data_IF_027552717511
#
_entry.id   IF_027552717511
#
_cell.length_a   1.000
_cell.length_b   1.000
_cell.length_c   1.000
_cell.angle_alpha   90.00
_cell.angle_beta   90.00
_cell.angle_gamma   90.00
#
_symmetry.space_group_name_H-M   'P 1'
#
loop_
_entity.id
_entity.type
_entity.pdbx_description
1 polymer ?
#
# COMPACT_ATOMS: atom_id res chain seq x y z
N UNK A 1 44.42 5.04 59.41
CA UNK A 1 44.46 5.32 61.13
C UNK A 1 43.42 5.87 61.16
N UNK A 2 42.21 5.29 62.28
CA UNK A 2 40.62 5.68 63.25
C UNK A 2 39.71 6.61 63.16
N UNK A 3 39.02 6.52 62.56
CA UNK A 3 37.86 7.04 64.08
C UNK A 3 36.55 7.42 63.03
N UNK A 4 35.65 6.76 63.22
CA UNK A 4 34.29 6.44 63.99
C UNK A 4 33.83 7.62 63.98
N UNK A 5 31.72 7.73 64.46
CA UNK A 5 31.29 6.42 64.37
C UNK A 5 29.61 7.32 64.01
N UNK A 6 29.05 7.10 63.72
CA UNK A 6 27.11 6.88 64.39
C UNK A 6 26.56 8.24 64.56
N UNK A 7 25.51 8.57 64.59
CA UNK A 7 24.52 8.55 65.35
C UNK A 7 22.79 9.47 64.44
N UNK A 8 22.02 8.52 63.98
CA UNK A 8 20.64 8.70 64.28
C UNK A 8 20.01 9.86 64.69
N UNK A 9 19.36 10.41 64.44
CA UNK A 9 17.83 11.09 64.38
C UNK A 9 16.39 10.38 64.21
N UNK A 10 16.43 10.41 65.41
CA UNK A 10 15.38 9.73 65.73
C UNK A 10 14.02 10.97 66.10
N UNK A 11 13.36 11.23 65.15
CA UNK A 11 12.26 11.89 64.91
C UNK A 11 11.44 11.73 66.27
N UNK A 12 10.95 12.80 67.07
CA UNK A 12 10.47 12.60 67.82
C UNK A 12 9.06 12.52 67.73
N UNK A 13 8.08 11.65 68.09
CA UNK A 13 6.31 11.34 68.34
C UNK A 13 6.04 12.61 68.49
N UNK A 14 6.53 13.47 69.10
CA UNK A 14 5.64 14.80 69.24
C UNK A 14 5.61 15.41 67.91
N UNK A 15 5.82 15.54 67.29
CA UNK A 15 5.98 16.29 65.69
C UNK A 15 4.71 15.42 64.82
N UNK A 16 4.58 14.39 64.62
CA UNK A 16 3.69 13.13 64.32
C UNK A 16 2.07 13.59 64.64
N UNK A 17 1.83 13.96 66.35
CA UNK A 17 0.76 14.09 66.81
C UNK A 17 0.50 15.62 66.18
N UNK A 18 1.19 16.68 65.84
CA UNK A 18 0.93 18.11 65.37
C UNK A 18 0.57 18.02 63.96
N UNK A 19 1.45 17.23 63.08
CA UNK A 19 0.99 17.21 61.68
C UNK A 19 -0.74 16.44 61.13
N UNK A 20 -1.00 15.57 61.96
CA UNK A 20 -2.57 14.94 62.41
C UNK A 20 -3.85 16.20 62.83
N UNK A 21 -3.27 17.16 63.31
CA UNK A 21 -3.67 18.19 63.95
C UNK A 21 -4.73 19.12 62.83
N UNK A 22 -4.30 19.09 61.59
CA UNK A 22 -4.43 20.35 60.45
C UNK A 22 -4.59 19.59 59.07
N UNK A 23 -5.33 18.05 59.09
CA UNK A 23 -5.65 18.08 57.77
C UNK A 23 -7.48 17.50 58.09
N UNK A 24 -8.02 18.78 58.24
CA UNK A 24 -9.36 18.55 57.95
C UNK A 24 -9.30 17.17 56.77
N UNK A 25 -10.15 15.73 56.42
CA UNK A 25 -10.58 15.69 55.34
C UNK A 25 -11.63 16.76 55.02
N UNK A 26 -11.79 16.78 53.73
CA UNK A 26 -12.93 17.96 53.60
C UNK A 26 -14.14 16.95 52.97
N UNK A 27 -15.38 16.54 54.02
CA UNK A 27 -16.53 16.25 53.44
C UNK A 27 -17.61 16.77 53.28
N UNK A 28 -17.76 16.61 51.89
CA UNK A 28 -18.07 17.88 51.04
C UNK A 28 -19.65 18.00 51.47
N UNK A 29 -19.98 19.69 51.81
CA UNK A 29 -20.86 20.20 52.99
C UNK A 29 -22.36 20.61 51.85
N UNK A 30 -22.28 19.69 50.51
CA UNK A 30 -23.35 20.38 49.70
C UNK A 30 -23.37 18.97 48.69
N UNK A 31 -24.52 18.29 48.90
CA UNK A 31 -24.91 16.96 47.86
C UNK A 31 -24.39 16.99 46.62
N UNK A 32 -24.57 18.40 45.58
CA UNK A 32 -23.91 18.73 44.45
C UNK A 32 -22.05 18.03 44.18
N UNK A 33 -21.49 18.32 45.59
CA UNK A 33 -19.79 17.96 45.63
C UNK A 33 -19.84 16.26 45.62
N UNK A 34 -20.47 15.66 46.15
CA UNK A 34 -20.78 14.16 46.23
C UNK A 34 -21.16 13.67 45.17
N UNK A 35 -22.31 14.57 44.36
CA UNK A 35 -22.66 13.97 42.84
C UNK A 35 -21.78 13.77 41.60
N UNK A 36 -20.87 14.90 41.76
CA UNK A 36 -19.61 15.41 40.80
C UNK A 36 -18.50 14.05 40.99
N UNK A 37 -18.52 13.71 42.35
CA UNK A 37 -17.16 12.73 42.78
C UNK A 37 -17.90 11.44 42.21
N UNK A 38 -19.41 11.17 42.19
CA UNK A 38 -20.41 9.75 41.93
C UNK A 38 -20.33 10.07 40.82
N UNK A 39 -20.13 11.28 39.77
CA UNK A 39 -20.15 11.09 38.65
C UNK A 39 -18.70 11.09 37.90
N UNK A 40 -17.67 11.54 37.86
CA UNK A 40 -16.29 11.62 37.72
C UNK A 40 -16.17 9.75 38.43
N UNK A 41 -16.57 9.07 39.04
CA UNK A 41 -15.82 7.61 39.76
C UNK A 41 -16.80 7.03 38.80
N UNK A 42 -18.04 7.28 38.25
CA UNK A 42 -19.02 6.73 37.13
C UNK A 42 -18.35 6.54 36.18
N UNK A 43 -17.89 7.93 35.24
CA UNK A 43 -17.32 7.99 34.25
C UNK A 43 -15.76 7.37 33.68
N UNK A 44 -14.97 7.40 34.82
CA UNK A 44 -14.11 6.42 34.70
C UNK A 44 -14.17 5.02 34.91
N UNK A 45 -14.87 4.46 35.66
CA UNK A 45 -15.26 3.10 35.81
C UNK A 45 -16.10 2.86 34.48
N UNK A 46 -17.03 3.32 34.00
CA UNK A 46 -17.07 2.99 32.29
C UNK A 46 -16.06 3.24 31.03
N UNK A 47 -15.00 4.25 31.44
CA UNK A 47 -13.73 4.84 30.64
C UNK A 47 -12.86 3.23 30.77
N UNK A 48 -12.99 2.85 31.88
CA UNK A 48 -11.72 1.84 31.93
C UNK A 48 -12.62 0.33 31.72
N UNK A 49 -14.02 0.02 31.96
CA UNK A 49 -14.72 -0.59 31.33
C UNK A 49 -14.90 -0.84 30.06
N UNK A 50 -15.26 0.07 29.38
CA UNK A 50 -14.97 0.16 27.76
C UNK A 50 -13.71 0.11 27.63
N UNK A 51 -12.63 0.50 27.85
CA UNK A 51 -11.23 0.30 26.97
C UNK A 51 -10.45 -1.44 27.48
N UNK A 52 -11.30 -2.16 28.50
CA UNK A 52 -11.27 -3.32 28.56
C UNK A 52 -12.06 -4.12 28.32
N UNK A 53 -13.20 -3.58 27.47
CA UNK A 53 -13.68 -4.26 26.25
C UNK A 53 -13.50 -3.93 24.96
N UNK A 54 -13.04 -2.27 24.39
CA UNK A 54 -12.32 -2.48 23.28
C UNK A 54 -11.11 -3.56 23.02
N UNK A 55 -10.10 -3.82 24.45
CA UNK A 55 -8.93 -4.54 24.36
C UNK A 55 -9.26 -6.22 23.81
N UNK A 56 -10.31 -6.60 24.82
CA UNK A 56 -11.01 -7.38 24.24
C UNK A 56 -11.91 -8.15 23.43
N UNK A 57 -12.55 -6.96 22.58
CA UNK A 57 -12.99 -6.84 21.08
C UNK A 57 -11.77 -7.09 20.34
N UNK A 58 -10.85 -6.38 20.35
CA UNK A 58 -9.93 -6.44 19.40
C UNK A 58 -8.90 -7.52 19.51
N UNK A 59 -8.96 -7.93 21.32
CA UNK A 59 -8.08 -9.70 21.51
C UNK A 59 -9.11 -10.85 20.26
N UNK A 60 -10.37 -10.69 20.49
CA UNK A 60 -11.66 -11.06 19.97
C UNK A 60 -11.37 -11.36 18.22
N UNK A 61 -10.65 -10.20 17.58
CA UNK A 61 -11.15 -9.68 16.48
C UNK A 61 -9.99 -10.36 15.86
N UNK A 62 -8.77 -10.22 16.57
CA UNK A 62 -7.75 -10.97 16.32
C UNK A 62 -7.36 -12.38 16.17
N UNK A 63 -8.69 -13.03 17.29
CA UNK A 63 -8.68 -14.65 17.72
C UNK A 63 -9.68 -15.10 16.30
N UNK A 64 -10.77 -14.03 15.69
CA UNK A 64 -11.60 -14.69 15.24
C UNK A 64 -11.42 -14.69 13.49
N UNK A 65 -9.97 -13.73 13.28
CA UNK A 65 -10.13 -13.89 12.04
C UNK A 65 -9.78 -14.77 11.33
N UNK A 66 -10.69 -17.00 10.74
CA UNK A 66 -10.71 -17.31 10.16
C UNK A 66 -9.57 -17.37 9.01
N UNK A 67 -8.72 -18.42 8.83
CA UNK A 67 -7.59 -18.15 7.48
C UNK A 67 -8.54 -17.63 6.59
N UNK A 68 -8.46 -16.84 5.36
CA UNK A 68 -9.01 -16.59 4.42
C UNK A 68 -9.50 -17.37 3.91
N UNK A 69 -9.38 -18.67 3.79
CA UNK A 69 -10.27 -19.80 3.14
C UNK A 69 -10.99 -20.51 4.28
N UNK A 70 -11.38 -20.28 5.40
CA UNK A 70 -12.27 -20.78 6.26
C UNK A 70 -13.38 -19.55 6.21
N UNK A 71 -12.63 -18.04 5.95
CA UNK A 71 -13.92 -16.98 5.99
C UNK A 71 -14.64 -17.40 3.80
N UNK A 72 -13.79 -17.87 3.21
CA UNK A 72 -14.32 -18.09 1.82
C UNK A 72 -15.93 -19.69 2.36
N UNK A 73 -16.11 -20.21 2.79
CA UNK A 73 -16.89 -20.76 3.91
C UNK A 73 -16.61 -22.48 2.69
N UNK A 74 -15.07 -22.42 3.07
CA UNK A 74 -14.76 -23.81 2.32
C UNK A 74 -14.78 -24.78 3.09
N UNK A 75 -14.81 -24.57 4.56
CA UNK A 75 -15.28 -25.37 5.69
C UNK A 75 -16.68 -25.10 6.06
N UNK A 76 -17.77 -25.76 5.86
CA UNK A 76 -18.99 -25.69 6.36
C UNK A 76 -19.65 -25.73 4.96
N UNK A 77 -20.85 -26.96 5.38
CA UNK A 77 -21.90 -27.52 4.79
C UNK A 77 -22.82 -26.16 4.49
N UNK A 78 -22.42 -25.40 3.32
CA UNK A 78 -24.12 -24.49 2.64
C UNK A 78 -23.67 -24.42 1.52
N UNK A 79 -24.41 -25.31 0.51
CA UNK A 79 -24.73 -25.33 -0.67
C UNK A 79 -25.93 -24.36 -0.90
N UNK A 80 -25.81 -23.42 -1.03
CA UNK A 80 -26.55 -22.25 -2.33
C UNK A 80 -26.58 -21.94 -3.21
N UNK A 81 -26.96 -23.45 -4.18
CA UNK A 81 -27.14 -23.30 -5.43
C UNK A 81 -28.06 -22.22 -6.34
N UNK A 82 -27.74 -21.32 -5.84
CA UNK A 82 -28.31 -19.54 -7.01
C UNK A 82 -27.75 -18.40 -6.88
N UNK A 83 -26.85 -18.61 -7.56
CA UNK A 83 -26.17 -17.28 -8.04
C UNK A 83 -24.89 -17.22 -8.55
N UNK A 84 -24.90 -17.99 -9.64
CA UNK A 84 -23.68 -18.51 -10.67
C UNK A 84 -23.96 -17.84 -11.78
N UNK A 85 -23.60 -16.75 -11.95
CA UNK A 85 -24.46 -15.88 -12.94
C UNK A 85 -24.24 -14.45 -12.96
N UNK A 86 -23.21 -13.83 -12.21
CA UNK A 86 -22.69 -12.17 -12.72
C UNK A 86 -21.03 -12.13 -12.77
N UNK A 87 -20.81 -11.41 -13.54
CA UNK A 87 -19.88 -11.27 -14.38
C UNK A 87 -18.94 -9.97 -13.78
N UNK A 88 -19.75 -9.80 -12.05
CA UNK A 88 -18.73 -8.84 -11.45
C UNK A 88 -17.89 -9.71 -10.06
N UNK A 89 -18.36 -11.20 -10.20
CA UNK A 89 -17.82 -12.21 -8.82
C UNK A 89 -16.05 -12.31 -9.44
N UNK A 90 -15.96 -12.47 -10.38
CA UNK A 90 -14.60 -12.64 -11.24
C UNK A 90 -13.70 -12.21 -10.30
N UNK A 91 -13.62 -10.90 -10.46
CA UNK A 91 -12.68 -9.75 -9.71
C UNK A 91 -12.36 -9.70 -8.53
N UNK A 92 -12.87 -10.75 -7.81
CA UNK A 92 -12.61 -11.04 -6.11
C UNK A 92 -11.83 -12.51 -6.47
N UNK A 93 -11.20 -12.82 -4.75
CA UNK A 93 -10.16 -13.46 -4.53
C UNK A 93 -11.04 -15.23 -4.80
N UNK A 94 -12.74 -14.98 -4.31
CA UNK A 94 -13.26 -16.30 -4.35
C UNK A 94 -13.93 -16.09 -6.24
N UNK A 95 -14.12 -15.28 -6.67
CA UNK A 95 -14.62 -15.66 -7.87
C UNK A 95 -13.50 -16.07 -8.91
N UNK A 96 -12.13 -15.38 -8.74
CA UNK A 96 -11.03 -16.13 -9.48
C UNK A 96 -10.69 -17.78 -8.86
N UNK A 97 -11.00 -18.48 -7.58
CA UNK A 97 -10.89 -19.76 -7.21
C UNK A 97 -11.86 -20.28 -7.78
N UNK A 98 -13.24 -19.55 -7.98
CA UNK A 98 -14.09 -20.65 -8.34
C UNK A 98 -14.19 -20.87 -10.27
N UNK A 99 -13.80 -19.80 -10.73
CA UNK A 99 -13.20 -19.87 -12.26
C UNK A 99 -12.34 -20.54 -12.64
N UNK A 100 -11.26 -21.13 -11.49
CA UNK A 100 -10.02 -21.97 -11.44
C UNK A 100 -10.38 -22.98 -11.67
N UNK A 101 -11.61 -23.51 -10.88
CA UNK A 101 -12.11 -24.67 -10.75
C UNK A 101 -13.24 -24.98 -11.68
N UNK A 102 -13.66 -24.06 -12.05
CA UNK A 102 -14.89 -24.58 -13.24
C UNK A 102 -14.17 -24.87 -14.06
N UNK A 103 -12.55 -24.29 -14.77
CA UNK A 103 -11.90 -24.49 -16.21
C UNK A 103 -11.08 -25.58 -15.69
N UNK A 104 -11.05 -26.38 -14.44
CA UNK A 104 -10.10 -27.55 -14.74
C UNK A 104 -8.66 -26.98 -14.30
N UNK A 105 -8.53 -25.38 -14.52
CA UNK A 105 -6.85 -25.08 -14.01
C UNK A 105 -6.71 -25.58 -13.04
N UNK A 106 -7.74 -25.47 -11.43
CA UNK A 106 -6.76 -25.35 -10.19
C UNK A 106 -5.76 -26.33 -9.93
N UNK A 107 -6.41 -27.97 -11.24
CA UNK A 107 -5.51 -29.36 -10.93
C UNK A 107 -4.30 -29.27 -11.03
N UNK A 108 -3.90 -28.57 -12.03
CA UNK A 108 -2.34 -28.01 -12.89
C UNK A 108 -1.51 -27.02 -12.12
N UNK A 109 -2.48 -25.92 -11.78
CA UNK A 109 -2.04 -24.93 -11.14
C UNK A 109 -0.72 -25.14 -9.79
N UNK A 110 0.49 -24.42 -10.29
CA UNK A 110 1.68 -24.61 -9.13
C UNK A 110 2.30 -23.15 -9.21
N UNK A 111 2.91 -23.24 -7.91
CA UNK A 111 3.93 -21.97 -8.09
C UNK A 111 5.00 -21.56 -8.85
N UNK A 112 5.68 -23.01 -8.96
CA UNK A 112 6.09 -22.62 -9.97
C UNK A 112 6.28 -22.22 -11.98
N UNK A 113 5.25 -22.47 -11.99
CA UNK A 113 4.29 -21.39 -13.18
C UNK A 113 4.15 -20.24 -13.48
N UNK A 114 4.11 -19.70 -12.22
CA UNK A 114 4.11 -19.08 -11.69
C UNK A 114 4.93 -17.44 -11.49
N UNK A 115 6.44 -18.47 -10.96
CA UNK A 115 7.33 -17.65 -10.32
C UNK A 115 7.94 -17.12 -11.23
N UNK A 116 8.39 -15.84 -11.65
CA UNK A 116 9.26 -15.52 -12.58
C UNK A 116 10.48 -14.43 -11.56
N UNK A 117 10.30 -15.20 -10.43
CA UNK A 117 11.84 -14.59 -9.29
C UNK A 117 13.09 -15.17 -9.91
N UNK A 118 13.11 -16.81 -9.86
CA UNK A 118 14.09 -17.55 -10.61
C UNK A 118 14.37 -17.35 -12.09
N UNK A 119 14.10 -16.14 -12.42
CA UNK A 119 14.30 -15.75 -14.23
C UNK A 119 15.55 -14.46 -13.97
N UNK A 120 15.49 -14.07 -12.78
CA UNK A 120 16.40 -12.80 -12.89
C UNK A 120 17.72 -12.85 -12.20
N UNK A 121 18.80 -12.52 -13.10
CA UNK A 121 20.04 -12.53 -13.01
C UNK A 121 20.94 -11.41 -12.10
N UNK A 122 20.27 -10.89 -11.04
CA UNK A 122 20.51 -10.09 -10.44
C UNK A 122 20.28 -10.41 -8.89
N UNK A 123 20.50 -10.21 -8.11
CA UNK A 123 20.19 -10.09 -6.33
C UNK A 123 19.38 -8.58 -6.24
N UNK A 124 18.98 -8.36 -7.03
CA UNK A 124 18.27 -6.82 -7.24
C UNK A 124 16.79 -6.26 -7.63
N UNK A 125 15.91 -6.11 -6.38
CA UNK A 125 14.44 -5.89 -6.62
C UNK A 125 14.61 -4.51 -7.55
N UNK A 126 14.34 -4.28 -8.84
CA UNK A 126 13.72 -3.16 -9.17
C UNK A 126 12.05 -2.73 -9.49
N UNK A 127 11.84 -1.80 -8.00
CA UNK A 127 10.68 -1.31 -8.18
C UNK A 127 10.32 -0.34 -8.58
N UNK A 128 10.04 -0.66 -10.27
CA UNK A 128 9.60 0.49 -11.11
C UNK A 128 8.61 1.46 -11.02
N UNK A 129 8.52 1.94 -9.95
CA UNK A 129 7.07 2.16 -9.29
C UNK A 129 6.31 3.62 -9.48
N UNK A 130 4.66 2.97 -9.89
CA UNK A 130 3.71 4.01 -10.55
C UNK A 130 3.21 4.98 -9.22
N UNK A 131 3.06 5.92 -9.85
CA UNK A 131 2.32 7.20 -9.17
C UNK A 131 0.78 6.98 -7.93
N UNK A 132 1.25 7.33 -6.63
CA UNK A 132 -0.04 7.33 -6.01
C UNK A 132 -0.51 5.95 -5.68
N UNK A 133 -0.05 4.98 -5.95
CA UNK A 133 -0.10 3.36 -5.59
C UNK A 133 0.34 2.91 -4.05
N UNK A 134 0.83 3.84 -3.42
CA UNK A 134 1.23 3.59 -1.48
C UNK A 134 2.57 3.18 -2.15
N UNK A 135 3.02 3.46 -3.25
CA UNK A 135 5.08 3.37 -2.94
C UNK A 135 5.89 3.92 -2.02
N UNK A 136 5.38 5.09 -1.22
CA UNK A 136 6.22 5.36 0.09
C UNK A 136 6.01 4.29 1.06
N UNK A 137 4.76 3.45 1.28
CA UNK A 137 4.47 2.76 2.18
C UNK A 137 5.33 1.58 1.62
N UNK A 138 5.47 0.57 0.45
CA UNK A 138 6.27 -0.48 0.33
C UNK A 138 7.62 -0.07 0.53
N UNK A 139 8.01 1.22 0.04
CA UNK A 139 9.66 2.02 0.28
C UNK A 139 9.87 1.76 2.07
N UNK A 140 9.16 2.01 2.77
CA UNK A 140 9.09 2.04 4.43
C UNK A 140 9.56 0.72 4.49
N UNK A 141 8.19 -0.42 3.97
CA UNK A 141 8.29 -1.54 4.78
C UNK A 141 9.70 -2.33 3.83
N UNK A 142 10.55 -1.79 3.06
CA UNK A 142 11.27 -2.19 2.00
C UNK A 142 13.00 -1.73 3.30
N UNK A 143 12.71 -0.74 3.41
CA UNK A 143 14.11 -0.14 4.72
C UNK A 143 13.99 -1.24 5.74
N UNK A 144 12.57 -1.89 6.44
CA UNK A 144 12.24 -2.52 7.72
C UNK A 144 13.05 -3.85 7.10
N UNK A 145 12.68 -4.16 6.15
CA UNK A 145 12.69 -5.59 5.56
C UNK A 145 14.12 -5.79 5.61
N UNK A 146 15.15 -4.38 4.83
CA UNK A 146 16.52 -4.52 4.43
C UNK A 146 17.53 -5.33 5.72
N UNK A 147 16.88 -4.51 6.94
CA UNK A 147 17.05 -4.59 8.37
C UNK A 147 17.00 -6.08 8.33
N UNK A 148 16.03 -6.70 8.59
CA UNK A 148 15.39 -8.33 9.07
C UNK A 148 16.42 -8.92 8.03
N UNK A 149 16.42 -8.61 6.71
CA UNK A 149 16.57 -9.97 5.50
C UNK A 149 18.35 -9.51 4.74
N UNK A 150 18.88 -8.64 5.34
CA UNK A 150 20.35 -8.68 4.95
C UNK A 150 20.27 -8.14 3.72
N UNK A 151 19.48 -6.73 3.12
CA UNK A 151 19.88 -5.91 1.97
C UNK A 151 19.92 -4.53 1.98
N UNK A 152 20.49 -3.81 1.15
CA UNK A 152 20.03 -2.45 0.96
C UNK A 152 18.73 -2.11 0.28
N UNK A 153 18.09 -1.21 0.82
CA UNK A 153 17.00 -0.70 0.34
C UNK A 153 17.22 0.97 -0.40
N UNK A 154 17.76 1.02 -1.50
CA UNK A 154 17.66 2.28 -2.54
C UNK A 154 16.36 2.89 -3.17
N UNK A 155 16.92 4.10 -3.38
CA UNK A 155 15.91 4.48 -4.25
C UNK A 155 16.93 5.99 -5.26
N UNK A 156 15.90 6.46 -6.37
CA UNK A 156 16.31 7.65 -6.59
C UNK A 156 16.34 8.92 -5.77
N UNK A 157 17.35 9.81 -6.42
CA UNK A 157 17.64 11.06 -5.94
C UNK A 157 16.39 11.67 -5.82
N UNK A 158 15.92 12.67 -5.18
CA UNK A 158 15.07 13.77 -5.58
C UNK A 158 15.21 14.82 -6.41
N UNK A 159 15.00 14.60 -7.86
CA UNK A 159 14.61 15.15 -8.93
C UNK A 159 13.45 16.59 -9.03
N UNK A 160 13.70 17.33 -9.60
CA UNK A 160 12.70 18.83 -10.13
C UNK A 160 11.73 18.28 -10.92
N UNK A 161 12.11 16.89 -11.69
CA UNK A 161 11.23 16.31 -12.41
C UNK A 161 11.50 15.35 -12.63
N UNK A 162 10.37 13.97 -13.02
CA UNK A 162 10.58 13.06 -13.06
C UNK A 162 10.50 12.45 -14.29
N UNK A 163 11.86 11.17 -14.78
CA UNK A 163 12.32 10.76 -15.90
C UNK A 163 11.27 9.69 -15.89
N UNK A 164 10.16 9.55 -16.06
CA UNK A 164 9.56 8.16 -16.87
C UNK A 164 9.67 7.48 -17.88
N UNK A 165 10.01 7.90 -18.97
CA UNK A 165 10.58 7.93 -19.96
C UNK A 165 11.95 8.05 -20.62
N UNK A 166 13.07 7.46 -21.17
CA UNK A 166 14.08 7.21 -21.02
C UNK A 166 14.44 6.91 -22.69
N UNK A 167 15.54 7.32 -23.21
CA UNK A 167 15.91 7.02 -24.45
C UNK A 167 16.95 5.80 -24.24
N UNK A 168 17.21 4.69 -25.36
CA UNK A 168 18.26 3.68 -25.05
C UNK A 168 19.54 3.78 -24.45
N UNK A 169 20.48 5.24 -24.93
CA UNK A 169 21.44 5.75 -24.35
C UNK A 169 21.33 5.79 -22.87
N UNK A 170 20.47 6.88 -22.70
CA UNK A 170 20.39 6.92 -21.08
C UNK A 170 19.69 6.62 -20.29
N UNK A 171 18.60 4.98 -20.72
CA UNK A 171 18.62 4.30 -20.21
C UNK A 171 19.68 3.02 -19.69
N UNK A 172 20.27 2.88 -20.35
CA UNK A 172 22.02 1.84 -20.25
C UNK A 172 22.34 2.37 -19.56
N UNK A 173 22.88 4.13 -19.15
CA UNK A 173 23.88 4.85 -18.81
C UNK A 173 22.57 4.53 -16.99
N UNK A 174 21.60 4.55 -16.76
CA UNK A 174 21.04 4.32 -15.44
C UNK A 174 21.18 3.74 -15.53
N UNK A 175 21.00 1.87 -16.01
CA UNK A 175 21.29 0.99 -15.14
C UNK A 175 22.86 0.59 -14.95
N UNK A 176 23.63 1.05 -15.64
CA UNK A 176 25.00 0.67 -14.74
C UNK A 176 25.44 1.96 -14.09
N UNK A 177 24.67 3.12 -13.53
CA UNK A 177 25.03 3.87 -12.63
C UNK A 177 24.55 3.57 -11.22
N UNK A 178 23.25 2.61 -11.14
CA UNK A 178 21.99 2.68 -10.04
C UNK A 178 21.72 1.56 -10.32
N UNK A 179 21.33 0.53 -10.80
CA UNK A 179 21.39 -0.55 -10.85
C UNK A 179 22.80 -1.95 -10.57
N UNK A 180 23.13 -1.71 -11.26
CA UNK A 180 24.71 -2.49 -11.15
C UNK A 180 25.56 -2.08 -10.59
N UNK A 181 25.63 -0.79 -9.74
CA UNK A 181 26.46 -0.12 -8.82
C UNK A 181 26.49 -1.19 -7.11
N UNK A 182 25.33 -1.49 -7.49
CA UNK A 182 25.68 -2.52 -5.62
C UNK A 182 25.71 -4.06 -6.16
N UNK A 183 27.17 -4.26 -5.42
CA UNK A 183 27.29 -5.65 -5.05
C UNK A 183 26.41 -6.40 -4.86
N UNK A 184 25.64 -6.08 -3.86
CA UNK A 184 25.02 -6.79 -2.44
C UNK A 184 23.20 -7.04 -3.39
N UNK A 185 23.13 -8.00 -2.15
CA UNK A 185 21.46 -7.89 -2.45
C UNK A 185 20.76 -6.32 -1.85
N UNK A 186 20.02 -5.80 -2.98
CA UNK A 186 19.74 -4.57 -2.61
C UNK A 186 17.92 -4.33 -3.42
N UNK A 187 17.55 -3.06 -3.11
CA UNK A 187 16.32 -2.54 -4.03
C UNK A 187 16.55 -1.49 -4.24
N UNK A 188 16.21 -1.02 -5.71
CA UNK A 188 16.49 0.28 -6.37
C UNK A 188 14.41 0.42 -6.67
N UNK A 189 14.11 1.65 -6.21
CA UNK A 189 12.95 2.17 -6.45
C UNK A 189 13.39 4.00 -7.26
N UNK A 190 12.49 3.43 -8.03
CA UNK A 190 12.50 4.68 -8.82
C UNK A 190 11.01 4.79 -9.89
N UNK A 191 10.71 6.05 -10.54
CA UNK A 191 9.20 6.05 -11.10
C UNK A 191 9.89 6.36 -12.26
N UNK A 192 9.37 4.82 -13.21
CA UNK A 192 10.04 5.26 -14.14
C UNK A 192 9.62 3.73 -15.18
N UNK A 193 9.14 3.93 -16.62
CA UNK A 193 8.12 2.83 -17.58
C UNK A 193 8.95 1.68 -17.47
N UNK A 194 8.86 0.72 -17.58
CA UNK A 194 8.88 -0.91 -17.80
C UNK A 194 10.44 -0.77 -18.82
N UNK A 195 11.45 -1.21 -18.29
CA UNK A 195 12.64 -1.21 -19.52
C UNK A 195 12.76 -2.86 -19.45
N UNK A 196 13.15 -3.17 -21.09
CA UNK A 196 13.72 -4.05 -21.65
C UNK A 196 15.25 -4.10 -21.21
N UNK A 197 15.61 -4.92 -20.33
CA UNK A 197 17.42 -5.12 -19.81
C UNK A 197 17.55 -6.24 -20.99
N UNK A 198 16.94 -7.24 -22.33
CA UNK A 198 17.65 -8.27 -23.12
C UNK A 198 17.50 -6.93 -24.55
N UNK A 199 16.43 -5.82 -24.90
CA UNK A 199 17.08 -4.69 -25.18
C UNK A 199 17.83 -4.15 -25.27
N UNK A 200 18.94 -4.01 -24.18
CA UNK A 200 19.84 -2.72 -24.09
C UNK A 200 20.79 -4.01 -23.35
N UNK A 201 21.00 -5.28 -23.54
CA UNK A 201 22.10 -6.45 -23.19
C UNK A 201 22.59 -5.93 -21.81
N UNK A 202 21.42 -5.95 -21.02
CA UNK A 202 21.83 -6.25 -19.74
C UNK A 202 21.19 -7.17 -18.96
N UNK A 203 21.99 -7.46 -17.59
CA UNK A 203 21.43 -8.43 -17.25
C UNK A 203 19.90 -8.52 -16.24
N UNK A 204 19.11 -9.32 -16.08
CA UNK A 204 17.68 -8.75 -15.54
C UNK A 204 17.45 -8.90 -13.94
N UNK A 205 16.93 -7.44 -13.36
CA UNK A 205 16.54 -7.83 -11.98
C UNK A 205 15.50 -8.61 -11.81
N UNK A 206 14.72 -8.80 -10.62
CA UNK A 206 13.61 -9.09 -10.16
C UNK A 206 12.98 -7.92 -10.48
N UNK A 207 11.54 -8.34 -10.99
CA UNK A 207 10.92 -6.95 -11.12
C UNK A 207 9.46 -7.13 -10.23
N UNK A 208 9.40 -5.97 -9.51
CA UNK A 208 8.32 -5.97 -8.55
C UNK A 208 6.92 -4.60 -9.13
N UNK A 209 5.88 -4.37 -8.84
CA UNK A 209 5.49 -2.86 -8.56
C UNK A 209 4.06 -3.32 -7.63
N UNK A 210 3.22 -2.34 -8.01
CA UNK A 210 1.77 -1.93 -7.21
C UNK A 210 1.11 -1.34 -7.64
N UNK A 211 -0.03 -1.24 -8.02
CA UNK A 211 -1.20 -0.91 -8.95
C UNK A 211 -2.43 -0.62 -7.69
N UNK A 212 -3.13 0.16 -8.23
CA UNK A 212 -4.54 1.26 -7.25
C UNK A 212 -5.41 1.10 -8.58
N UNK A 213 -6.96 1.05 -7.89
CA UNK A 213 -8.05 1.42 -8.78
C UNK A 213 -8.11 2.72 -9.82
N UNK A 214 -8.04 2.26 -10.96
CA UNK A 214 -6.95 3.85 -11.72
C UNK A 214 -8.10 5.17 -11.03
N UNK A 215 -9.55 4.90 -10.82
CA UNK A 215 -10.37 6.45 -11.07
C UNK A 215 -9.81 6.50 -9.28
N UNK A 216 -9.37 5.45 -8.25
CA UNK A 216 -9.11 6.60 -6.95
C UNK A 216 -7.77 7.15 -7.29
N UNK A 217 -6.96 6.45 -7.76
CA UNK A 217 -5.63 7.00 -8.59
C UNK A 217 -5.65 8.27 -8.79
N UNK A 218 -6.45 8.29 -9.97
CA UNK A 218 -6.46 9.75 -10.00
C UNK A 218 -7.04 10.79 -9.39
N UNK A 219 -8.01 10.75 -8.51
CA UNK A 219 -8.62 10.68 -6.87
C UNK A 219 -7.28 11.42 -6.42
N UNK A 220 -7.02 10.63 -5.89
CA UNK A 220 -5.77 10.07 -5.30
C UNK A 220 -4.09 11.17 -5.79
N UNK A 221 -4.12 11.31 -7.25
CA UNK A 221 -2.94 12.49 -7.71
C UNK A 221 -3.45 13.77 -7.62
N UNK A 222 -4.87 14.08 -7.85
CA UNK A 222 -5.45 15.15 -7.98
C UNK A 222 -5.63 15.99 -6.90
N UNK A 223 -5.88 15.64 -5.24
CA UNK A 223 -5.92 16.14 -4.35
C UNK A 223 -4.45 16.37 -3.70
N UNK A 224 -3.09 15.52 -4.00
CA UNK A 224 -2.04 15.26 -3.53
C UNK A 224 -1.58 16.53 -4.34
N UNK A 225 -1.47 16.96 -5.77
CA UNK A 225 -0.96 17.16 -7.09
C UNK A 225 -1.17 19.24 -6.25
N UNK A 226 -2.77 19.66 -5.01
CA UNK A 226 -3.17 20.08 -4.71
C UNK A 226 -2.57 20.84 -3.64
N UNK A 227 -2.00 19.50 -2.59
CA UNK A 227 -1.70 19.78 -1.19
C UNK A 227 -0.92 20.88 -0.69
N UNK A 228 -1.44 21.91 -0.10
CA UNK A 228 -0.28 22.89 0.41
C UNK A 228 1.45 22.68 1.04
N UNK A 229 1.15 21.72 1.57
CA UNK A 229 2.91 20.90 1.90
C UNK A 229 3.45 20.69 0.62
N UNK A 230 2.86 20.26 -0.34
CA UNK A 230 3.48 19.16 -1.20
C UNK A 230 4.80 20.61 -2.09
N UNK A 231 3.78 22.06 -2.46
CA UNK A 231 3.81 23.18 -2.64
C UNK A 231 5.03 23.48 -1.76
N UNK A 232 5.32 23.58 -0.63
CA UNK A 232 5.97 24.39 0.38
C UNK A 232 7.22 23.83 0.18
N UNK A 233 7.13 22.15 0.34
CA UNK A 233 8.59 21.81 0.26
C UNK A 233 9.06 21.36 -0.48
N UNK A 234 8.76 22.22 -2.13
CA UNK A 234 9.32 21.42 -3.30
C UNK A 234 10.18 23.49 -3.34
N UNK A 235 8.55 24.19 -3.15
CA UNK A 235 9.96 25.36 -3.20
C UNK A 235 10.92 25.82 -2.33
N UNK A 236 10.72 24.99 -0.93
CA UNK A 236 11.73 24.92 0.15
C UNK A 236 13.22 24.51 -0.36
N UNK A 237 12.92 22.80 -1.05
CA UNK A 237 14.65 22.02 -1.78
C UNK A 237 14.52 22.69 -3.04
N UNK A 238 14.09 23.38 -3.96
CA UNK A 238 14.16 23.94 -5.55
C UNK A 238 14.00 25.49 -5.54
N UNK A 239 13.83 26.20 -4.31
CA UNK A 239 13.53 27.80 -4.52
C UNK A 239 12.73 28.07 -5.73
N UNK A 240 13.45 29.44 -6.08
CA UNK A 240 12.36 29.86 -7.16
C UNK A 240 12.14 29.19 -8.51
N UNK A 241 12.50 28.28 -8.55
CA UNK A 241 12.53 27.00 -9.44
C UNK A 241 10.97 26.95 -9.52
N UNK A 242 10.28 26.80 -8.27
CA UNK A 242 8.86 26.53 -8.17
C UNK A 242 8.21 27.86 -7.89
N UNK A 243 7.37 27.31 -8.66
CA UNK A 243 6.20 28.88 -9.27
C UNK A 243 5.19 28.46 -8.15
N UNK A 244 4.29 29.03 -7.15
CA UNK A 244 3.37 29.17 -6.54
C UNK A 244 2.04 28.83 -6.90
N UNK A 245 1.03 27.68 -7.19
CA UNK A 245 0.10 27.80 -8.07
C UNK A 245 -1.03 28.59 -7.59
N UNK A 246 -1.74 28.98 -8.30
CA UNK A 246 -3.22 30.04 -7.86
C UNK A 246 -4.29 29.12 -6.66
N UNK A 247 -5.14 30.34 -6.06
CA UNK A 247 -5.36 29.10 -4.77
C UNK A 247 -6.56 28.86 -4.76
N UNK A 248 -6.87 29.27 -6.04
CA UNK A 248 -8.66 28.95 -6.36
C UNK A 248 -7.94 27.65 -6.93
N UNK A 249 -6.92 27.60 -7.43
CA UNK A 249 -6.74 26.21 -8.25
C UNK A 249 -6.07 24.92 -7.50
N UNK A 250 -5.64 25.59 -6.20
CA UNK A 250 -5.30 24.19 -5.22
C UNK A 250 -6.44 24.13 -4.54
N UNK A 251 -7.54 25.27 -4.64
CA UNK A 251 -8.97 24.38 -3.96
C UNK A 251 -10.09 24.08 -4.74
N UNK A 252 -10.10 23.96 -6.03
CA UNK A 252 -10.27 23.37 -7.29
C UNK A 252 -11.10 21.58 -6.19
N UNK A 253 -12.09 21.70 -6.43
CA UNK A 253 -12.82 19.88 -6.38
C UNK A 253 -12.66 18.97 -7.40
N UNK A 254 -12.69 17.80 -7.26
CA UNK A 254 -12.12 16.81 -8.48
C UNK A 254 -13.59 16.90 -9.57
N UNK A 255 -14.80 16.99 -8.93
CA UNK A 255 -16.13 16.61 -9.56
C UNK A 255 -16.22 18.35 -10.28
N UNK A 256 -15.82 19.40 -10.17
CA UNK A 256 -16.20 20.31 -10.62
C UNK A 256 -15.17 20.64 -11.59
N UNK A 257 -13.96 19.84 -11.56
CA UNK A 257 -12.38 19.69 -12.55
C UNK A 257 -13.59 18.37 -13.50
N UNK A 258 -14.12 18.10 -13.51
CA UNK A 258 -14.74 16.82 -14.22
C UNK A 258 -15.87 17.60 -15.11
N UNK A 259 -16.39 17.94 -14.50
CA UNK A 259 -18.02 19.07 -14.85
C UNK A 259 -17.54 19.60 -15.76
N UNK A 260 -16.49 21.25 -15.10
CA UNK A 260 -16.09 22.34 -15.78
C UNK A 260 -15.30 21.64 -17.10
N UNK A 261 -14.73 20.51 -17.35
CA UNK A 261 -13.97 20.17 -18.28
C UNK A 261 -12.81 20.51 -18.53
N UNK A 262 -11.86 21.05 -17.00
CA UNK A 262 -10.93 21.72 -17.19
C UNK A 262 -9.66 20.86 -17.69
N UNK A 263 -9.11 21.33 -18.29
CA UNK A 263 -7.84 20.65 -19.28
C UNK A 263 -7.50 19.23 -18.64
N UNK A 264 -6.91 18.81 -17.27
CA UNK A 264 -6.52 17.83 -16.08
C UNK A 264 -7.13 16.81 -16.34
N UNK A 265 -8.61 17.21 -15.88
CA UNK A 265 -9.44 16.17 -15.62
C UNK A 265 -10.27 15.78 -17.09
N UNK A 266 -10.06 15.86 -18.03
CA UNK A 266 -10.27 15.51 -19.23
C UNK A 266 -9.58 14.00 -19.78
N UNK A 267 -10.20 13.18 -19.92
CA UNK A 267 -9.61 12.17 -20.53
C UNK A 267 -9.95 11.69 -21.83
N UNK A 268 -9.11 11.88 -22.80
CA UNK A 268 -9.63 11.71 -24.17
C UNK A 268 -9.10 10.34 -24.19
N UNK A 269 -9.23 9.33 -25.69
CA UNK A 269 -9.11 8.36 -26.22
C UNK A 269 -8.03 8.54 -26.75
N UNK A 270 -6.66 7.95 -27.07
CA UNK A 270 -5.58 8.03 -27.94
C UNK A 270 -4.40 9.59 -27.22
N UNK A 271 -5.19 10.26 -26.07
CA UNK A 271 -4.02 11.38 -26.13
C UNK A 271 -2.78 11.25 -25.91
N UNK A 272 -2.58 12.20 -26.69
CA UNK A 272 -0.63 11.97 -26.28
C UNK A 272 0.10 12.79 -25.46
N UNK A 273 -0.47 13.67 -24.99
CA UNK A 273 -0.52 15.22 -24.06
C UNK A 273 -0.08 14.35 -22.69
N UNK A 274 1.03 15.56 -22.69
CA UNK A 274 1.27 15.07 -21.40
C UNK A 274 1.25 16.12 -20.35
N UNK A 275 -0.13 16.15 -19.75
CA UNK A 275 -0.46 17.25 -18.51
C UNK A 275 -0.23 16.53 -16.83
N UNK A 276 1.24 15.86 -17.70
CA UNK A 276 2.00 15.37 -15.85
C UNK A 276 1.77 13.90 -16.04
N UNK A 277 1.47 12.89 -16.89
CA UNK A 277 1.55 11.86 -16.64
C UNK A 277 0.91 10.24 -15.89
N UNK A 278 0.38 11.19 -14.42
CA UNK A 278 -0.41 10.31 -13.80
C UNK A 278 -1.77 10.04 -14.01
N UNK A 279 -2.29 9.87 -15.17
CA UNK A 279 -3.34 9.12 -15.52
C UNK A 279 -2.84 7.72 -16.09
N UNK A 280 -1.42 7.73 -16.60
CA UNK A 280 -1.54 5.89 -17.31
C UNK A 280 -0.52 4.96 -16.33
N UNK A 281 -1.25 4.29 -15.73
CA UNK A 281 -1.23 3.80 -15.19
C UNK A 281 -0.31 2.21 -15.85
N UNK A 282 -0.84 1.90 -17.15
CA UNK A 282 -0.66 0.80 -18.23
C UNK A 282 0.77 1.68 -18.68
N UNK A 283 1.47 2.93 -18.83
CA UNK A 283 2.95 3.22 -19.34
C UNK A 283 3.49 2.42 -18.24
N UNK A 284 3.85 2.55 -17.23
CA UNK A 284 4.36 2.11 -16.28
C UNK A 284 4.77 0.33 -16.47
N UNK A 285 4.31 -0.60 -17.15
CA UNK A 285 4.16 -2.00 -17.56
C UNK A 285 4.52 -2.41 -18.86
N UNK A 286 3.89 -1.04 -20.09
CA UNK A 286 3.74 -1.19 -21.32
C UNK A 286 5.03 -0.39 -21.85
N UNK A 287 5.99 0.36 -21.40
CA UNK A 287 7.73 0.40 -21.25
C UNK A 287 8.02 1.85 -22.13
N UNK A 288 9.19 1.62 -22.31
CA UNK A 288 9.31 2.70 -22.80
C UNK A 288 9.10 3.41 -24.62
N UNK A 289 8.25 2.64 -24.96
CA UNK A 289 7.98 2.63 -26.61
C UNK A 289 6.90 3.68 -26.95
N UNK A 290 7.32 4.71 -26.91
CA UNK A 290 6.02 6.04 -26.73
C UNK A 290 5.10 5.93 -28.19
N UNK A 291 5.57 5.54 -29.29
CA UNK A 291 4.36 5.37 -30.14
C UNK A 291 3.23 4.46 -29.94
N UNK A 292 3.84 3.42 -29.10
CA UNK A 292 2.95 2.12 -28.40
C UNK A 292 2.00 2.94 -27.09
N UNK A 293 3.15 3.40 -25.88
CA UNK A 293 2.94 3.33 -24.64
C UNK A 293 2.02 4.78 -24.33
N UNK A 294 2.33 5.36 -24.92
CA UNK A 294 1.90 7.07 -24.20
C UNK A 294 0.79 7.27 -24.61
N UNK A 295 -0.32 6.56 -26.09
CA UNK A 295 -1.74 7.06 -25.96
C UNK A 295 -2.47 6.87 -25.32
N UNK A 296 -2.96 7.30 -24.38
CA UNK A 296 -4.10 7.19 -23.23
C UNK A 296 -4.90 6.00 -23.76
N UNK A 297 -4.97 4.70 -22.85
CA UNK A 297 -6.45 4.39 -22.74
C UNK A 297 -6.44 3.41 -23.77
N UNK A 298 -5.19 3.38 -24.74
CA UNK A 298 -4.94 2.62 -25.72
C UNK A 298 -4.90 0.95 -25.60
N UNK A 299 -5.95 0.21 -26.94
CA UNK A 299 -5.52 -1.07 -26.67
C UNK A 299 -4.17 -1.91 -26.49
N UNK A 300 -3.12 -1.29 -27.87
CA UNK A 300 -1.92 -1.74 -27.56
C UNK A 300 -1.31 -1.43 -26.32
N UNK A 301 -1.47 -0.51 -26.18
CA UNK A 301 -0.69 -0.29 -24.84
C UNK A 301 -1.01 -1.24 -23.64
N UNK A 302 -2.56 -1.66 -23.49
CA UNK A 302 -2.64 -1.99 -22.03
C UNK A 302 -2.53 -4.21 -22.48
N UNK A 303 -2.24 -4.25 -23.67
CA UNK A 303 -1.79 -5.64 -24.28
C UNK A 303 -0.41 -5.47 -23.63
N UNK A 304 0.61 -4.76 -24.06
CA UNK A 304 1.80 -5.27 -24.13
C UNK A 304 2.14 -4.67 -22.50
N UNK A 305 1.51 -4.02 -21.74
CA UNK A 305 1.46 -4.12 -20.14
C UNK A 305 1.16 -5.67 -19.69
N UNK A 306 0.01 -6.11 -20.11
CA UNK A 306 -0.40 -7.37 -19.60
C UNK A 306 0.76 -8.51 -20.12
N UNK A 307 1.60 -8.06 -21.12
CA UNK A 307 2.16 -9.08 -21.97
C UNK A 307 3.42 -8.81 -20.21
N UNK A 308 3.76 -7.84 -20.68
CA UNK A 308 5.29 -7.70 -19.63
C UNK A 308 5.01 -8.04 -18.12
N UNK A 309 3.94 -7.81 -17.73
CA UNK A 309 3.45 -8.32 -16.15
C UNK A 309 3.63 -9.81 -15.98
N UNK A 310 2.77 -10.41 -17.13
CA UNK A 310 3.22 -12.13 -16.96
C UNK A 310 4.54 -12.46 -17.37
N UNK A 311 4.95 -11.87 -18.39
CA UNK A 311 6.47 -12.39 -18.66
C UNK A 311 7.31 -12.18 -17.82
N UNK A 312 7.78 -10.84 -17.46
CA UNK A 312 9.18 -10.09 -16.33
C UNK A 312 8.68 -9.81 -14.93
N UNK A 313 7.40 -9.55 -14.66
CA UNK A 313 7.31 -8.92 -13.18
C UNK A 313 7.53 -10.12 -12.36
N UNK A 314 7.87 -10.38 -11.21
CA UNK A 314 7.13 -11.58 -9.77
C UNK A 314 6.65 -11.28 -9.54
N UNK A 315 6.18 -10.49 -8.74
CA UNK A 315 4.79 -9.98 -8.45
C UNK A 315 4.19 -8.40 -8.51
N UNK A 316 3.10 -8.68 -8.51
CA UNK A 316 2.60 -6.99 -8.77
C UNK A 316 1.38 -6.97 -7.98
N UNK A 317 1.05 -6.60 -7.21
CA UNK A 317 0.46 -6.18 -5.78
C UNK A 317 -0.61 -5.17 -5.86
N UNK A 318 -1.49 -5.00 -4.73
CA UNK A 318 -2.46 -3.91 -4.45
C UNK A 318 -2.64 -3.77 -3.15
N UNK A 319 -2.75 -2.22 -2.33
CA UNK A 319 -2.95 -2.32 -0.84
C UNK A 319 -4.65 -2.84 -0.66
N UNK A 320 -5.46 -2.53 -1.55
CA UNK A 320 -7.08 -3.04 -1.57
C UNK A 320 -6.84 -4.61 -1.20
N UNK A 321 -5.68 -5.25 -1.46
CA UNK A 321 -5.53 -6.51 -0.73
C UNK A 321 -4.26 -7.06 -0.55
N UNK A 322 -3.85 -6.05 0.50
CA UNK A 322 -3.21 -6.01 1.41
C UNK A 322 -2.47 -7.64 1.95
N UNK A 323 -3.50 -8.61 2.53
CA UNK A 323 -3.05 -9.36 2.85
C UNK A 323 -2.65 -10.70 1.98
N UNK A 324 -3.17 -11.02 0.71
CA UNK A 324 -3.08 -11.28 -0.22
C UNK A 324 -1.34 -10.86 -1.03
N UNK A 325 -1.63 -9.59 -1.05
CA UNK A 325 0.13 -8.87 -1.49
C UNK A 325 1.45 -9.52 -0.77
N UNK A 326 1.00 -9.28 0.50
CA UNK A 326 2.17 -9.41 1.39
C UNK A 326 2.43 -10.95 1.50
N UNK A 327 1.57 -11.95 1.45
CA UNK A 327 1.65 -13.64 1.28
C UNK A 327 2.47 -13.76 0.10
N UNK A 328 1.84 -13.23 -1.12
CA UNK A 328 2.58 -13.41 -2.73
C UNK A 328 4.09 -12.75 -2.57
N UNK A 329 4.27 -11.90 -1.79
CA UNK A 329 5.99 -11.74 -1.64
C UNK A 329 6.90 -12.27 -1.32
N UNK A 330 5.78 -13.00 -0.03
CA UNK A 330 6.77 -13.34 0.68
C UNK A 330 6.93 -15.27 0.42
N UNK A 331 5.78 -15.52 -0.82
CA UNK A 331 6.07 -17.02 -1.23
C UNK A 331 6.86 -17.40 -2.54
N UNK A 332 6.61 -15.77 -3.10
CA UNK A 332 7.84 -15.73 -4.33
C UNK A 332 9.30 -15.17 -4.76
N UNK A 333 8.95 -14.21 -3.55
CA UNK A 333 10.63 -13.25 -3.53
C UNK A 333 10.79 -13.88 -1.72
N UNK A 334 10.80 -14.34 -1.19
CA UNK A 334 11.37 -15.06 0.37
C UNK A 334 12.73 -14.20 0.82
N UNK A 335 13.71 -14.14 -0.09
CA UNK A 335 15.39 -13.95 -0.09
C UNK A 335 15.27 -12.19 0.96
N UNK A 336 13.62 -11.22 -0.11
CA UNK A 336 13.74 -9.91 0.24
C UNK A 336 12.61 -9.62 1.00
N UNK A 337 11.66 -10.77 1.00
CA UNK A 337 10.10 -10.29 1.42
C UNK A 337 9.83 -11.27 3.16
N UNK A 338 10.85 -12.23 3.31
CA UNK A 338 10.27 -13.05 4.49
C UNK A 338 9.97 -12.15 5.57
N UNK A 339 9.12 -12.11 6.14
CA UNK A 339 8.38 -11.66 7.06
C UNK A 339 7.60 -10.53 7.05
N UNK A 340 7.72 -10.02 5.56
CA UNK A 340 7.04 -8.62 5.47
C UNK A 340 5.53 -8.66 5.83
N UNK A 341 4.68 -9.24 5.97
CA UNK A 341 3.31 -9.54 6.67
C UNK A 341 3.25 -8.73 8.23
N UNK A 342 4.29 -9.77 8.87
CA UNK A 342 4.33 -9.17 9.98
C UNK A 342 4.93 -7.70 10.26
N UNK A 343 6.46 -7.39 9.82
CA UNK A 343 6.68 -6.30 9.71
C UNK A 343 6.04 -4.95 9.68
N UNK A 344 5.08 -5.62 8.45
CA UNK A 344 4.13 -4.29 7.95
C UNK A 344 3.02 -4.02 9.09
N UNK A 345 2.49 -4.82 9.83
CA UNK A 345 1.50 -4.45 10.91
C UNK A 345 2.12 -3.81 11.97
N UNK A 346 3.45 -4.45 12.52
CA UNK A 346 3.90 -3.79 13.26
C UNK A 346 4.48 -2.15 12.70
N UNK A 347 4.71 -2.06 11.70
CA UNK A 347 4.97 -0.86 11.15
C UNK A 347 3.48 0.04 11.44
N UNK A 348 2.38 -0.19 11.13
CA UNK A 348 1.23 0.17 10.53
C UNK A 348 0.52 0.66 12.34
N UNK A 349 0.86 -0.72 13.31
CA UNK A 349 0.39 -0.05 14.38
C UNK A 349 1.64 1.09 15.18
N UNK A 350 2.47 1.21 14.83
CA UNK A 350 3.44 2.05 15.19
C UNK A 350 3.09 3.88 14.44
N UNK A 351 2.98 3.31 13.42
CA UNK A 351 3.00 5.08 12.28
C UNK A 351 1.06 5.27 11.84
N UNK A 352 0.85 4.71 12.59
CA UNK A 352 -0.92 4.18 11.66
C UNK A 352 -1.01 4.20 10.33
N UNK A 353 -1.81 4.53 9.63
CA UNK A 353 -2.28 4.66 8.42
C UNK A 353 -1.62 6.14 7.72
N UNK A 354 -0.44 6.01 7.80
CA UNK A 354 0.20 7.06 7.18
C UNK A 354 0.09 6.97 4.93
N UNK A 355 0.08 8.22 4.83
CA UNK A 355 -0.79 9.12 3.17
C UNK A 355 -2.13 8.46 3.49
N UNK A 356 -3.07 8.44 4.01
CA UNK A 356 -4.68 8.69 4.11
C UNK A 356 -4.87 10.13 4.10
N UNK A 357 -5.13 11.17 2.81
CA UNK A 357 -6.02 11.98 3.45
C UNK A 357 -7.45 11.44 3.69
N UNK A 358 -7.30 11.67 5.15
CA UNK A 358 -8.83 11.83 5.47
C UNK A 358 -9.78 13.22 5.58
N UNK A 359 -9.98 14.35 4.67
CA UNK A 359 -10.83 14.63 3.91
C UNK A 359 -10.50 15.15 2.72
N UNK A 360 -10.66 13.89 2.16
CA UNK A 360 -10.92 13.65 0.30
C UNK A 360 -12.50 13.78 0.45
N UNK A 361 -12.83 14.57 -0.56
CA UNK A 361 -14.08 14.73 -1.02
C UNK A 361 -14.54 13.32 -2.20
N UNK A 362 -15.81 13.06 -1.72
CA UNK A 362 -16.74 11.77 -2.53
C UNK A 362 -16.51 12.01 -3.68
N UNK A 363 -16.61 11.00 -4.98
CA UNK A 363 -16.27 11.26 -6.28
C UNK A 363 -18.37 10.96 -6.37
N UNK A 364 -18.48 12.11 -7.29
CA UNK A 364 -20.20 11.89 -7.35
C UNK A 364 -20.24 10.62 -8.21
N UNK A 365 -21.67 10.17 -8.54
CA UNK A 365 -22.01 9.19 -9.31
C UNK A 365 -21.51 9.57 -10.96
N UNK A 366 -21.76 10.75 -10.73
CA UNK A 366 -22.26 11.22 -12.54
C UNK A 366 -20.33 11.48 -13.18
N UNK A 367 -19.70 11.58 -12.13
CA UNK A 367 -18.35 11.99 -12.13
C UNK A 367 -17.39 10.23 -12.31
N UNK A 368 -17.86 9.50 -11.57
CA UNK A 368 -17.50 8.24 -11.37
C UNK A 368 -18.05 7.38 -12.88
N UNK A 369 -19.46 7.51 -13.65
CA UNK A 369 -19.54 7.08 -14.39
C UNK A 369 -18.70 7.91 -15.81
N UNK A 370 -18.60 9.24 -15.91
CA UNK A 370 -17.37 9.47 -17.02
C UNK A 370 -16.01 8.93 -16.97
N UNK A 371 -15.43 9.16 -15.69
CA UNK A 371 -14.55 8.00 -15.49
C UNK A 371 -14.19 6.82 -15.79
N UNK A 372 -15.29 6.26 -15.63
CA UNK A 372 -15.45 4.78 -16.17
C UNK A 372 -15.59 4.65 -17.27
N UNK A 373 -15.97 4.99 -18.31
CA UNK A 373 -15.76 5.23 -19.47
C UNK A 373 -15.00 5.68 -20.46
N UNK A 374 -13.85 6.25 -19.60
CA UNK A 374 -12.95 6.85 -20.24
C UNK A 374 -11.87 5.86 -19.83
N UNK A 375 -11.59 5.15 -18.64
CA UNK A 375 -10.81 4.38 -18.41
C UNK A 375 -10.67 2.76 -18.65
N UNK A 376 -11.29 2.64 -19.84
CA UNK A 376 -11.67 1.34 -19.71
C UNK A 376 -10.48 0.07 -19.21
N UNK A 377 -9.30 0.88 -20.30
CA UNK A 377 -8.09 -0.17 -20.65
C UNK A 377 -7.44 0.24 -19.40
N UNK A 378 -7.09 0.81 -18.59
CA UNK A 378 -6.53 1.03 -17.86
C UNK A 378 -7.77 -0.05 -16.27
N UNK A 379 -8.90 0.06 -16.22
CA UNK A 379 -9.47 -0.53 -15.34
C UNK A 379 -8.72 -1.95 -15.99
N UNK A 380 -9.08 -2.18 -17.15
CA UNK A 380 -8.81 -3.93 -17.52
C UNK A 380 -7.96 -4.30 -17.29
N UNK A 381 -6.32 -3.54 -17.32
CA UNK A 381 -5.17 -3.77 -16.72
C UNK A 381 -5.35 -4.32 -15.12
N UNK A 382 -6.16 -2.93 -14.61
CA UNK A 382 -6.01 -3.29 -13.18
C UNK A 382 -6.73 -4.51 -11.94
N UNK A 383 -7.88 -4.82 -12.96
CA UNK A 383 -8.58 -6.15 -12.75
C UNK A 383 -7.60 -7.31 -13.30
N UNK A 384 -6.74 -7.28 -14.85
CA UNK A 384 -5.93 -8.54 -14.87
C UNK A 384 -5.00 -8.62 -13.84
N UNK A 385 -4.60 -7.55 -13.73
CA UNK A 385 -2.79 -7.96 -12.67
C UNK A 385 -3.58 -8.12 -11.27
N UNK A 386 -4.79 -7.98 -10.75
CA UNK A 386 -5.48 -8.74 -9.72
C UNK A 386 -5.47 -9.91 -9.27
N UNK A 387 -6.58 -10.37 -10.69
CA UNK A 387 -6.57 -11.91 -11.00
C UNK A 387 -5.04 -12.69 -11.43
N UNK A 388 -4.22 -11.98 -11.57
CA UNK A 388 -2.93 -12.57 -11.54
C UNK A 388 -2.65 -12.79 -10.15
N UNK A 389 -2.82 -11.34 -9.05
CA UNK A 389 -2.09 -11.74 -7.79
C UNK A 389 -3.21 -13.20 -7.02
N UNK A 390 -4.09 -13.01 -7.22
CA UNK A 390 -5.03 -14.05 -6.79
C UNK A 390 -4.49 -15.03 -7.44
N UNK A 391 -4.49 -16.01 -8.62
CA UNK A 391 -3.66 -16.98 -8.96
C UNK A 391 -2.58 -17.71 -8.35
N UNK A 392 -1.44 -16.57 -8.01
CA UNK A 392 -0.28 -16.79 -7.54
C UNK A 392 -0.55 -16.91 -6.22
N UNK A 393 -1.50 -16.53 -5.21
CA UNK A 393 -2.29 -16.77 -3.19
C UNK A 393 -2.65 -18.14 -3.88
N UNK A 394 -3.47 -18.28 -4.93
CA UNK A 394 -4.45 -19.79 -4.55
C UNK A 394 -3.12 -21.05 -4.83
N UNK A 395 -1.87 -20.53 -5.50
CA UNK A 395 -1.41 -21.54 -5.75
C UNK A 395 -0.42 -21.63 -4.90
N UNK A 396 0.03 -20.77 -3.71
CA UNK A 396 0.64 -20.69 -2.30
C UNK A 396 -0.19 -21.48 -1.48
N UNK A 397 -1.60 -21.32 -1.48
CA UNK A 397 -2.65 -22.25 -0.51
C UNK A 397 -2.80 -23.66 -1.26
N UNK A 398 -2.70 -24.06 -2.57
CA UNK A 398 -2.96 -25.50 -3.05
C UNK A 398 -1.28 -26.26 -2.64
N UNK A 399 -0.06 -25.39 -2.62
CA UNK A 399 0.15 -26.29 -2.41
C UNK A 399 0.79 -26.43 -0.95
N UNK A 400 0.22 -25.73 0.07
CA UNK A 400 -0.07 -26.00 1.53
C UNK A 400 -0.42 -26.54 2.09
N UNK A 401 -1.75 -27.02 0.98
CA UNK A 401 -3.14 -27.92 1.46
C UNK A 401 -3.46 -28.80 0.18
N UNK A 402 -2.83 -29.57 -0.18
CA UNK A 402 -2.90 -30.08 -1.70
C UNK A 402 -4.65 -30.59 -1.93
N UNK A 403 -5.45 -30.31 -0.89
CA UNK A 403 -6.87 -31.43 -0.63
C UNK A 403 -7.85 -30.40 -1.45
N UNK A 404 -7.28 -28.88 -1.29
CA UNK A 404 -7.80 -28.23 -2.17
C UNK A 404 -8.02 -28.31 -3.67
N UNK A 405 -7.50 -29.20 -4.02
CA UNK A 405 -7.19 -29.52 -5.26
C UNK A 405 -8.52 -30.23 -6.08
N UNK A 406 -8.96 -30.92 -5.33
CA UNK A 406 -10.05 -31.88 -5.29
C UNK A 406 -11.52 -31.37 -5.21
N UNK A 407 -11.95 -30.87 -4.03
CA UNK A 407 -12.85 -30.34 -3.59
C UNK A 407 -13.59 -29.30 -4.37
#
# INVERSE_FOLDING_TARGET
MSLNAERSYKMKLRDVENAFKYRRIPYPKRSVELIALLAISCTFFLFMHTNKLNSRLKEMEVKLQPSEFSALGITGNHISGHDAGKHDDINTLHGTYQYLKSTGQLTHLTTADLNNTGRAQLDTIFFNRVTKTGSEKMMELLKILGKRNDFVARRDAEGLYEVVIMDPVYAKNFIHSDILNETKANTYTKHVAFIDFTALDEPWPIYINMVRDPIERLVSWFYYARAPWYWAERRETFGDAIQMPDINWLKKDFNQCIEEHDPECVYEQMEMGNLGDHRRQSLFFCGMRTDICMPFNSHEAMQRAKKNVEKRYAVVGTWEDTNTTLTVLEGYIPRFFEGAKEEYYKMRDVLGNFNKNQFRPTLSDRARAVLSKNLTREIELYQFIRHRLYKQYIALQLDLDPKLRVN
#
